data_IF_316741976813
#
_entry.id   IF_316741976813
#
_cell.length_a   1.000
_cell.length_b   1.000
_cell.length_c   1.000
_cell.angle_alpha   90.00
_cell.angle_beta   90.00
_cell.angle_gamma   90.00
#
_symmetry.space_group_name_H-M   'P 1'
#
loop_
_entity.id
_entity.type
_entity.pdbx_description
1 polymer ?
#
# COMPACT_ATOMS: atom_id res chain seq x y z
N UNK A 1 0.18 13.44 9.65
CA UNK A 1 -0.26 12.67 8.35
C UNK A 1 -1.79 12.34 8.04
N UNK A 2 -2.37 12.01 6.94
CA UNK A 2 -2.93 11.21 6.54
C UNK A 2 -3.03 10.23 5.96
N UNK A 3 -3.49 9.04 6.77
CA UNK A 3 -3.53 8.03 5.90
C UNK A 3 -4.59 7.00 5.84
N UNK A 4 -4.66 6.55 4.75
CA UNK A 4 -5.59 6.02 3.86
C UNK A 4 -5.49 5.07 3.53
N UNK A 5 -6.52 3.89 3.70
CA UNK A 5 -5.99 2.76 2.95
C UNK A 5 -7.25 2.30 1.86
N UNK A 6 -6.77 1.55 0.72
CA UNK A 6 -7.13 1.26 -0.33
C UNK A 6 -7.23 -0.56 0.08
N UNK A 7 -8.55 -1.27 0.12
CA UNK A 7 -9.14 -2.76 0.56
C UNK A 7 -9.74 -3.32 -0.70
N UNK A 8 -8.97 -4.50 -0.81
CA UNK A 8 -9.59 -5.14 -1.83
C UNK A 8 -9.19 -6.52 -2.03
N UNK A 9 -9.91 -7.38 -2.54
CA UNK A 9 -9.44 -8.81 -3.23
C UNK A 9 -8.52 -8.61 -3.69
N UNK A 10 -7.46 -9.68 -3.84
CA UNK A 10 -6.56 -9.92 -5.22
C UNK A 10 -7.27 -10.12 -6.58
N UNK A 11 -6.61 -9.27 -7.46
CA UNK A 11 -6.85 -9.41 -8.99
C UNK A 11 -8.89 -8.89 -8.77
N UNK A 12 -8.41 -7.18 -8.00
CA UNK A 12 -9.94 -5.79 -8.23
C UNK A 12 -9.17 -5.13 -9.18
N UNK A 13 -8.08 -5.22 -9.11
CA UNK A 13 -7.26 -4.29 -9.83
C UNK A 13 -7.16 -2.78 -8.84
N UNK A 14 -6.76 -3.17 -7.83
CA UNK A 14 -6.51 -2.18 -6.67
C UNK A 14 -4.81 -1.41 -7.21
N UNK A 15 -3.87 -1.80 -7.60
CA UNK A 15 -3.18 -1.12 -8.06
C UNK A 15 -2.98 -0.39 -9.06
N UNK A 16 -3.73 -0.19 -10.16
CA UNK A 16 -4.36 0.06 -11.03
C UNK A 16 -5.38 1.38 -10.68
N UNK A 17 -6.20 0.85 -9.75
CA UNK A 17 -6.99 1.95 -9.61
C UNK A 17 -6.91 2.99 -8.23
N UNK A 18 -5.49 2.46 -7.82
CA UNK A 18 -5.18 3.31 -6.33
C UNK A 18 -4.49 4.84 -6.93
N UNK A 19 -3.87 5.08 -8.29
CA UNK A 19 -3.59 6.15 -8.89
C UNK A 19 -4.91 7.35 -8.32
N UNK A 20 -6.23 6.80 -8.99
CA UNK A 20 -7.06 7.46 -9.15
C UNK A 20 -7.71 7.96 -7.48
N UNK A 21 -7.99 6.75 -6.86
CA UNK A 21 -8.41 6.86 -5.50
C UNK A 21 -7.30 7.91 -4.67
N UNK A 22 -5.54 7.90 -4.96
CA UNK A 22 -5.08 8.95 -4.03
C UNK A 22 -5.34 10.24 -4.61
N UNK A 23 -5.19 10.48 -6.04
CA UNK A 23 -5.61 11.79 -6.78
C UNK A 23 -6.86 12.21 -5.82
N UNK A 24 -7.83 11.63 -5.82
CA UNK A 24 -9.36 11.86 -5.33
C UNK A 24 -9.28 12.81 -3.74
N UNK A 25 -8.30 12.08 -2.77
CA UNK A 25 -8.30 12.30 -1.96
C UNK A 25 -6.77 13.16 -1.58
N UNK A 26 -5.99 14.09 -2.57
CA UNK A 26 -5.08 14.79 -2.41
C UNK A 26 -4.22 13.77 -1.47
N UNK A 27 -3.76 12.46 -2.17
CA UNK A 27 -3.12 11.79 -1.37
C UNK A 27 -1.71 11.50 -2.28
N UNK A 28 -0.15 12.05 -1.98
CA UNK A 28 0.91 12.17 -3.03
C UNK A 28 1.48 10.53 -3.02
N UNK A 29 1.47 10.05 -2.19
CA UNK A 29 2.59 8.54 -2.05
C UNK A 29 1.42 7.49 -1.48
N UNK A 30 1.86 6.06 -2.07
CA UNK A 30 1.05 4.98 -1.74
C UNK A 30 2.10 4.13 -1.92
N UNK A 31 1.33 3.31 -0.50
CA UNK A 31 2.84 2.16 -0.19
C UNK A 31 1.64 0.48 -1.27
N UNK A 32 2.74 -0.03 -1.98
CA UNK A 32 1.74 -0.99 -3.17
C UNK A 32 3.07 -2.22 -2.84
N UNK A 33 2.56 -3.40 -1.95
CA UNK A 33 3.30 -4.53 -2.30
C UNK A 33 5.16 -4.62 -1.96
N UNK A 34 4.62 -3.50 -0.93
CA UNK A 34 6.63 -3.64 -0.27
C UNK A 34 6.77 -2.17 -1.17
N UNK A 35 6.98 -1.47 -1.73
CA UNK A 35 6.60 -0.18 -2.27
C UNK A 35 6.23 0.74 -1.68
N UNK A 36 7.01 1.92 -1.67
CA UNK A 36 6.66 3.46 -1.25
C UNK A 36 7.12 3.80 -3.07
N UNK A 37 5.84 4.39 -3.62
CA UNK A 37 5.53 4.92 -4.81
C UNK A 37 5.43 6.28 -4.81
N UNK A 38 5.69 7.06 -5.42
CA UNK A 38 4.61 8.68 -6.59
C UNK A 38 5.22 8.66 -7.70
N UNK A 39 3.76 9.66 -8.19
CA UNK A 39 3.85 9.79 -9.74
C UNK A 39 4.30 8.47 -10.51
N UNK A 40 4.51 7.33 -10.07
CA UNK A 40 4.52 6.36 -11.23
C UNK A 40 6.28 5.92 -10.57
N UNK A 41 6.94 6.46 -10.19
CA UNK A 41 8.27 6.50 -9.27
C UNK A 41 8.38 5.34 -8.02
N UNK A 42 9.16 4.63 -8.00
CA UNK A 42 10.19 4.04 -6.66
C UNK A 42 10.61 4.67 -5.96
N UNK A 43 10.09 5.08 -4.78
CA UNK A 43 10.39 6.37 -4.05
C UNK A 43 11.86 5.21 -2.88
N UNK A 44 11.40 4.09 -2.37
CA UNK A 44 11.94 2.87 -1.25
C UNK A 44 10.96 1.84 -1.26
N UNK A 45 11.54 0.64 -0.81
CA UNK A 45 11.07 -0.53 -0.52
C UNK A 45 12.12 -1.46 -1.68
N UNK A 46 10.98 -2.70 -1.36
CA UNK A 46 11.68 -4.03 -2.37
C UNK A 46 10.13 -4.32 -2.66
N UNK A 47 10.06 -5.16 -3.54
CA UNK A 47 8.94 -5.42 -4.44
C UNK A 47 8.51 -6.79 -3.80
N UNK A 48 7.33 -6.97 -3.30
CA UNK A 48 6.84 -8.72 -2.96
C UNK A 48 6.71 -9.53 -3.90
N UNK A 49 6.82 -8.86 -5.51
CA UNK A 49 6.41 -9.91 -6.67
C UNK A 49 8.19 -10.52 -6.82
N UNK A 50 8.81 -9.82 -6.10
CA UNK A 50 10.40 -10.31 -6.52
C UNK A 50 10.77 -11.20 -5.30
N UNK A 51 9.52 -11.63 -4.79
CA UNK A 51 10.24 -12.44 -4.10
C UNK A 51 9.82 -14.22 -4.16
N UNK A 52 10.68 -15.00 -4.23
CA UNK A 52 10.74 -16.42 -4.58
C UNK A 52 9.09 -17.25 -4.16
N UNK A 53 8.94 -16.98 -2.96
CA UNK A 53 8.11 -17.98 -2.69
C UNK A 53 6.65 -17.30 -2.09
N UNK A 54 5.67 -17.83 -2.22
CA UNK A 54 4.48 -17.34 -1.81
C UNK A 54 4.79 -16.43 -0.27
N UNK A 55 5.00 -17.18 0.36
CA UNK A 55 5.33 -16.98 1.95
C UNK A 55 6.14 -15.87 2.04
N UNK A 56 7.79 -15.78 1.29
CA UNK A 56 8.12 -14.71 1.67
C UNK A 56 7.76 -13.42 0.98
N UNK A 57 6.59 -13.49 -0.54
CA UNK A 57 6.20 -12.43 -0.66
C UNK A 57 5.09 -11.60 0.08
N UNK A 58 3.87 -12.95 0.65
CA UNK A 58 3.55 -11.62 1.81
C UNK A 58 4.12 -11.44 2.74
N UNK A 59 4.96 -12.15 3.41
CA UNK A 59 5.85 -11.39 4.39
C UNK A 59 6.55 -9.81 4.23
N UNK A 60 7.01 -9.79 2.94
CA UNK A 60 7.36 -8.23 2.15
C UNK A 60 6.46 -7.31 1.97
N UNK A 61 5.01 -8.36 1.71
CA UNK A 61 4.07 -7.14 1.43
C UNK A 61 3.48 -6.49 2.58
N UNK A 62 3.54 -7.23 3.81
CA UNK A 62 3.59 -6.40 5.32
C UNK A 62 4.51 -5.80 6.09
N UNK A 63 5.95 -5.54 5.19
CA UNK A 63 6.78 -5.59 6.11
C UNK A 63 7.53 -6.27 7.03
N UNK A 64 7.71 -7.25 7.14
CA UNK A 64 8.11 -8.13 8.58
C UNK A 64 9.51 -8.21 8.43
N UNK A 65 10.21 -7.55 7.67
CA UNK A 65 12.00 -7.12 7.45
C UNK A 65 11.71 -5.91 8.45
N UNK A 66 12.74 -5.97 9.49
CA UNK A 66 13.28 -5.10 9.86
C UNK A 66 14.27 -3.97 8.91
N UNK A 67 14.73 -3.88 8.16
CA UNK A 67 15.93 -3.47 7.43
C UNK A 67 14.93 -2.99 6.29
N UNK A 68 14.11 -3.45 5.34
CA UNK A 68 12.85 -2.75 4.26
C UNK A 68 11.75 -2.01 5.73
N UNK A 69 11.24 -2.09 7.09
CA UNK A 69 10.53 -1.11 7.46
C UNK A 69 11.43 -0.13 7.80
N UNK A 70 12.72 -0.25 7.91
CA UNK A 70 13.46 1.20 8.49
C UNK A 70 13.62 1.44 7.18
N UNK A 71 14.07 1.23 6.06
CA UNK A 71 14.31 1.63 4.23
C UNK A 71 13.32 2.80 4.03
N UNK A 72 11.60 2.53 4.84
CA UNK A 72 10.50 3.06 3.98
C UNK A 72 9.78 4.06 4.88
N UNK A 73 10.67 3.84 6.25
CA UNK A 73 10.34 4.83 7.52
C UNK A 73 11.50 5.95 7.56
N UNK A 74 12.65 5.93 7.19
CA UNK A 74 13.37 6.57 6.63
C UNK A 74 13.13 7.72 5.36
N UNK A 75 12.42 6.56 4.84
CA UNK A 75 12.35 7.42 3.29
C UNK A 75 11.03 8.66 3.80
N UNK A 76 9.88 8.12 4.45
CA UNK A 76 9.20 9.06 4.88
C UNK A 76 8.90 10.26 5.71
N UNK A 77 10.19 10.37 6.83
CA UNK A 77 11.01 11.37 6.97
C UNK A 77 11.79 12.04 6.36
N UNK A 78 12.46 11.54 5.32
CA UNK A 78 13.68 12.13 3.91
C UNK A 78 12.91 12.89 3.35
N UNK A 79 11.69 12.90 2.99
CA UNK A 79 10.22 13.31 2.14
C UNK A 79 9.72 14.31 2.67
N UNK A 80 9.49 14.26 3.80
CA UNK A 80 8.04 14.49 4.69
C UNK A 80 6.99 14.68 4.17
N UNK A 81 6.89 12.96 4.11
CA UNK A 81 5.28 11.95 3.76
C UNK A 81 4.57 13.13 4.52
N UNK A 82 3.42 13.29 4.02
CA UNK A 82 2.16 14.12 4.58
C UNK A 82 0.44 13.24 4.48
N UNK A 83 0.89 12.34 3.51
CA UNK A 83 -0.52 12.20 3.03
C UNK A 83 -0.12 10.52 1.94
N UNK A 84 -0.58 9.62 3.20
CA UNK A 84 0.12 7.82 2.25
C UNK A 84 -1.62 7.10 1.99
N UNK A 85 -1.72 6.36 1.31
CA UNK A 85 -2.29 5.48 0.69
C UNK A 85 -2.10 4.02 0.71
N UNK A 86 -2.45 3.34 1.68
CA UNK A 86 -1.77 2.03 1.59
C UNK A 86 -2.56 1.15 1.06
N UNK A 87 -2.62 -0.15 0.05
CA UNK A 87 -3.06 -0.74 -0.48
C UNK A 87 -2.49 -2.48 0.45
N UNK A 88 -4.03 -2.81 0.02
CA UNK A 88 -4.18 -4.38 1.26
C UNK A 88 -5.14 -4.86 0.77
N UNK A 89 -5.11 -6.26 0.71
CA UNK A 89 -6.02 -7.03 0.41
C UNK A 89 -7.39 -7.38 1.78
N UNK A 90 -7.14 -6.88 3.28
CA UNK A 90 -7.86 -6.62 4.05
C UNK A 90 -7.60 -5.12 4.63
N UNK A 91 -8.42 -5.33 5.78
CA UNK A 91 -8.42 -3.98 7.30
C UNK A 91 -6.75 -4.62 7.63
N UNK A 92 -6.85 -5.65 8.24
CA UNK A 92 -5.92 -6.45 8.97
C UNK A 92 -4.34 -6.63 8.29
N UNK A 93 -4.67 -6.43 7.08
CA UNK A 93 -3.22 -6.47 6.40
C UNK A 93 -2.80 -4.73 6.40
N UNK A 94 -3.43 -4.10 5.75
CA UNK A 94 -3.11 -2.75 6.13
C UNK A 94 -3.06 -1.78 7.26
N UNK A 95 -3.42 -2.52 8.53
CA UNK A 95 -3.26 -2.06 9.71
C UNK A 95 -1.67 -2.24 10.13
N UNK A 96 -1.33 -3.67 9.21
CA UNK A 96 -0.40 -4.28 9.50
C UNK A 96 0.89 -3.47 9.04
N UNK A 97 0.59 -3.15 7.66
CA UNK A 97 1.45 -2.28 7.08
C UNK A 97 1.64 -1.08 7.98
N UNK A 98 0.88 -0.42 8.37
CA UNK A 98 0.79 1.11 8.87
C UNK A 98 1.83 0.92 10.13
N UNK A 99 1.24 0.09 11.31
CA UNK A 99 2.39 -0.30 12.33
C UNK A 99 2.96 -0.45 11.72
N UNK A 100 3.60 -1.61 10.74
CA UNK A 100 5.32 -1.82 10.57
C UNK A 100 6.05 -0.62 10.04
N UNK A 101 5.81 0.20 9.76
CA UNK A 101 6.13 1.56 8.93
C UNK A 101 5.63 2.77 9.82
N UNK A 102 5.43 2.77 10.92
CA UNK A 102 5.02 3.53 11.89
C UNK A 102 4.34 4.80 11.91
N UNK A 103 2.76 4.74 10.84
CA UNK A 103 1.87 5.67 10.45
C UNK A 103 0.79 5.37 10.67
N UNK A 104 0.56 4.35 11.65
CA UNK A 104 -0.90 4.01 12.22
C UNK A 104 -1.44 5.47 13.27
N UNK A 105 -2.45 5.73 13.35
CA UNK A 105 -3.87 4.70 12.72
C UNK A 105 -3.79 5.19 11.08
N UNK A 106 -4.64 4.49 11.08
CA UNK A 106 -5.38 4.53 9.36
C UNK A 106 -6.79 5.52 9.35
N UNK A 107 -6.91 6.70 8.95
CA UNK A 107 -8.17 7.15 9.05
C UNK A 107 -8.97 6.97 8.45
N UNK A 108 -9.04 6.38 7.13
CA UNK A 108 -10.08 5.70 6.32
C UNK A 108 -9.88 4.73 5.67
N UNK A 109 -10.51 3.74 5.60
CA UNK A 109 -10.42 2.46 4.25
C UNK A 109 -11.48 2.71 3.38
N UNK A 110 -11.04 2.39 2.08
CA UNK A 110 -11.79 2.66 0.94
C UNK A 110 -11.59 1.43 0.02
N UNK A 111 -12.87 1.09 -0.07
CA UNK A 111 -13.13 -0.30 -0.78
C UNK A 111 -13.32 -0.26 -2.09
N UNK A 112 -12.10 -1.57 -2.60
CA UNK A 112 -11.81 -1.81 -4.11
C UNK A 112 -13.50 -2.24 -4.26
N UNK A 113 -14.67 -2.02 -4.94
CA UNK A 113 -16.10 -2.81 -4.81
C UNK A 113 -15.92 -2.86 -6.67
N UNK A 114 -15.36 -2.13 -7.51
CA UNK A 114 -16.20 -1.84 -8.44
C UNK A 114 -15.90 -3.04 -9.73
N UNK A 115 -15.27 -3.58 -9.38
CA UNK A 115 -15.60 -4.86 -10.23
C UNK A 115 -15.99 -5.73 -9.78
N UNK A 116 -16.60 -5.31 -9.00
CA UNK A 116 -17.37 -6.21 -8.78
C UNK A 116 -17.68 -6.81 -10.17
N UNK A 117 -18.20 -6.38 -10.31
CA UNK A 117 -18.47 -7.15 -10.95
C UNK A 117 -18.88 -6.81 -12.44
N UNK A 118 -18.39 -6.67 -11.91
CA UNK A 118 -18.70 -6.92 -13.35
C UNK A 118 -18.05 -7.24 -13.67
N UNK A 119 -17.71 -7.34 -13.30
CA UNK A 119 -17.33 -7.44 -13.61
C UNK A 119 -16.99 -8.47 -14.11
N UNK A 120 -17.28 -8.12 -13.56
CA UNK A 120 -17.06 -9.20 -13.56
C UNK A 120 -16.98 -9.66 -15.08
N UNK A 121 -17.43 -9.05 -14.68
CA UNK A 121 -17.38 -9.77 -16.01
C UNK A 121 -16.43 -9.68 -16.55
N UNK A 122 -16.20 -9.30 -16.38
CA UNK A 122 -15.52 -9.26 -16.76
C UNK A 122 -14.63 -10.33 -16.87
#
# INVERSE_FOLDING_TARGET
MKVYALVGKSGTGKSHHSMWVARENNIDYIIDDGLLVSDNQIIAGKSAKREPTKVASVRRAIFSDKIHQDEVKKAITDYNIQSLLIIGTSERMANKIADAIGVSPIEKFIYCLLYTSDAADD
#
